data_IF_605885079922
#
_entry.id   IF_605885079922
#
_cell.length_a   1.000
_cell.length_b   1.000
_cell.length_c   1.000
_cell.angle_alpha   90.00
_cell.angle_beta   90.00
_cell.angle_gamma   90.00
#
_symmetry.space_group_name_H-M   'P 1'
#
loop_
_entity.id
_entity.type
_entity.pdbx_description
1 polymer ?
#
# COMPACT_ATOMS: atom_id res chain seq x y z
N UNK A 1 -35.52 -25.87 0.48
CA UNK A 1 -35.67 -27.12 1.52
C UNK A 1 -36.40 -26.71 2.57
N UNK A 2 -37.80 -27.53 2.95
CA UNK A 2 -38.79 -27.19 3.76
C UNK A 2 -38.33 -26.89 5.24
N UNK A 3 -36.96 -27.50 5.98
CA UNK A 3 -36.75 -27.36 7.00
C UNK A 3 -35.82 -25.47 7.45
N UNK A 4 -35.41 -25.04 6.74
CA UNK A 4 -35.06 -23.45 6.82
C UNK A 4 -35.99 -22.46 6.97
N UNK A 5 -37.43 -22.81 6.19
CA UNK A 5 -38.50 -21.94 6.12
C UNK A 5 -39.00 -22.38 7.43
N UNK A 6 -39.06 -23.08 8.27
CA UNK A 6 -39.49 -23.56 9.59
C UNK A 6 -39.18 -22.53 10.93
N UNK A 7 -37.78 -22.39 10.91
CA UNK A 7 -36.74 -21.71 11.45
C UNK A 7 -37.67 -20.13 11.23
N UNK A 8 -37.38 -19.60 10.63
CA UNK A 8 -37.74 -18.12 10.19
C UNK A 8 -39.23 -17.54 10.69
N UNK A 9 -40.29 -18.87 10.95
CA UNK A 9 -41.70 -18.82 11.23
C UNK A 9 -41.76 -18.41 12.42
N UNK A 10 -40.76 -19.12 13.31
CA UNK A 10 -40.39 -19.27 14.98
C UNK A 10 -39.90 -17.45 15.28
N UNK A 11 -39.66 -16.75 14.38
CA UNK A 11 -38.90 -15.51 14.88
C UNK A 11 -40.13 -14.36 14.94
N UNK A 12 -41.35 -14.80 14.78
CA UNK A 12 -42.35 -13.88 14.58
C UNK A 12 -43.00 -12.75 14.15
N UNK A 13 -42.21 -13.08 12.40
CA UNK A 13 -42.32 -11.72 11.45
C UNK A 13 -43.19 -12.19 10.10
N UNK A 14 -44.38 -13.60 10.46
CA UNK A 14 -45.62 -13.55 9.56
C UNK A 14 -46.35 -14.08 10.17
N UNK A 15 -47.46 -13.73 10.84
CA UNK A 15 -49.03 -14.34 10.75
C UNK A 15 -49.26 -14.62 9.46
N UNK A 16 -49.45 -15.89 9.45
CA UNK A 16 -50.50 -16.25 8.50
C UNK A 16 -51.96 -16.88 9.30
N UNK A 17 -52.91 -16.13 8.84
CA UNK A 17 -54.27 -16.74 9.25
C UNK A 17 -54.54 -17.87 8.16
N UNK A 18 -54.85 -19.30 8.70
CA UNK A 18 -55.35 -20.42 7.98
C UNK A 18 -57.00 -20.05 7.77
N UNK A 19 -57.68 -20.07 6.82
CA UNK A 19 -59.43 -20.18 6.52
C UNK A 19 -58.91 -21.20 5.83
N UNK A 20 -59.71 -22.54 5.97
CA UNK A 20 -60.08 -23.41 5.73
C UNK A 20 -61.69 -22.87 4.83
N UNK A 21 -61.30 -23.28 3.41
CA UNK A 21 -63.11 -24.30 2.51
C UNK A 21 -62.80 -24.25 1.59
N UNK A 22 -62.82 -25.12 1.32
CA UNK A 22 -63.20 -26.22 0.34
C UNK A 22 -64.56 -25.56 -0.67
N UNK A 23 -64.26 -25.42 -1.65
CA UNK A 23 -64.71 -25.54 -3.36
C UNK A 23 -64.21 -25.78 -4.48
N UNK A 24 -64.43 -26.23 -5.32
CA UNK A 24 -64.11 -26.20 -6.98
C UNK A 24 -64.39 -24.93 -7.96
N UNK A 25 -63.49 -25.50 -8.84
CA UNK A 25 -64.43 -24.56 -10.46
C UNK A 25 -63.59 -23.03 -10.49
N UNK A 26 -62.22 -23.69 -11.73
CA UNK A 26 -61.91 -22.51 -12.77
C UNK A 26 -62.64 -21.63 -12.39
N UNK A 27 -61.77 -20.71 -12.14
CA UNK A 27 -61.31 -19.18 -12.89
C UNK A 27 -59.78 -18.49 -12.61
N UNK A 28 -58.74 -18.01 -13.19
CA UNK A 28 -58.18 -17.22 -13.22
C UNK A 28 -59.00 -15.90 -12.80
N UNK A 29 -58.14 -15.69 -11.69
CA UNK A 29 -58.61 -14.40 -11.00
C UNK A 29 -56.94 -13.69 -10.85
N UNK A 30 -56.87 -12.72 -11.49
CA UNK A 30 -55.24 -11.83 -11.24
C UNK A 30 -55.75 -11.35 -9.86
N UNK A 31 -55.29 -11.67 -8.87
CA UNK A 31 -55.46 -10.73 -8.00
C UNK A 31 -53.86 -9.57 -8.02
N UNK A 32 -54.68 -8.34 -8.35
CA UNK A 32 -54.03 -7.16 -8.34
C UNK A 32 -54.34 -6.97 -6.75
N UNK A 33 -53.08 -6.53 -6.01
CA UNK A 33 -52.66 -5.72 -4.08
C UNK A 33 -53.39 -4.56 -4.57
N UNK A 34 -54.69 -4.33 -3.89
CA UNK A 34 -55.56 -3.01 -3.86
C UNK A 34 -54.75 -3.04 -2.29
N UNK A 35 -53.68 -1.62 -2.96
CA UNK A 35 -52.54 -1.18 -2.01
C UNK A 35 -53.45 0.03 -1.48
N UNK A 36 -54.15 -0.14 -0.55
CA UNK A 36 -54.91 0.75 0.37
C UNK A 36 -53.59 1.96 0.88
N UNK A 37 -53.76 3.04 -0.61
CA UNK A 37 -53.55 4.14 -0.12
C UNK A 37 -54.16 5.32 1.08
N UNK A 38 -53.63 4.85 2.29
CA UNK A 38 -53.92 5.74 3.31
C UNK A 38 -53.19 5.24 4.75
N UNK A 39 -52.34 6.78 4.57
CA UNK A 39 -51.77 6.91 6.38
C UNK A 39 -49.96 6.42 6.39
N UNK A 40 -49.55 8.03 6.70
CA UNK A 40 -48.12 7.71 7.05
C UNK A 40 -47.15 7.68 5.88
N UNK A 41 -47.28 8.21 4.90
CA UNK A 41 -45.69 9.61 4.63
C UNK A 41 -45.95 10.65 5.50
N UNK A 42 -45.61 10.44 7.03
CA UNK A 42 -45.22 11.50 7.82
C UNK A 42 -44.40 12.31 6.78
N UNK A 43 -44.71 13.52 6.17
CA UNK A 43 -43.49 14.48 5.29
C UNK A 43 -42.20 14.45 6.29
N UNK A 44 -41.55 13.76 6.31
CA UNK A 44 -40.10 14.21 6.84
C UNK A 44 -39.80 15.11 6.23
N UNK A 45 -39.88 16.45 6.65
CA UNK A 45 -39.89 17.85 6.01
C UNK A 45 -38.19 17.90 6.32
N UNK A 46 -37.44 18.44 4.98
CA UNK A 46 -36.06 18.22 4.21
C UNK A 46 -35.34 19.23 5.65
N UNK A 47 -34.51 18.36 6.75
CA UNK A 47 -33.94 18.71 8.00
C UNK A 47 -33.18 20.48 7.37
N UNK A 48 -33.18 20.49 5.80
CA UNK A 48 -32.03 21.51 5.21
C UNK A 48 -32.98 22.60 4.81
N UNK A 49 -32.78 23.94 5.54
CA UNK A 49 -33.50 25.10 5.34
C UNK A 49 -32.32 25.59 4.14
N UNK A 50 -33.11 24.76 2.73
CA UNK A 50 -31.90 25.47 1.02
C UNK A 50 -32.53 26.75 1.39
N UNK A 51 -33.37 27.32 1.63
CA UNK A 51 -33.66 28.48 1.31
C UNK A 51 -31.87 30.07 1.35
N UNK A 52 -31.06 29.55 1.95
CA UNK A 52 -29.70 30.21 1.69
C UNK A 52 -28.74 29.92 1.31
N UNK A 53 -28.78 28.75 0.17
CA UNK A 53 -27.93 27.59 -0.57
C UNK A 53 -27.58 28.79 -1.90
N UNK A 54 -27.06 29.68 -2.32
CA UNK A 54 -27.46 30.06 -3.83
C UNK A 54 -26.20 29.48 -4.93
N UNK A 55 -25.46 28.29 -3.98
CA UNK A 55 -24.36 27.42 -5.01
C UNK A 55 -24.07 26.66 -4.21
N UNK A 56 -23.41 25.16 -4.92
CA UNK A 56 -22.97 24.45 -4.67
C UNK A 56 -21.84 24.54 -3.36
N UNK A 57 -21.03 25.91 -3.84
CA UNK A 57 -20.09 25.94 -2.57
C UNK A 57 -20.73 26.81 -1.47
N UNK A 58 -21.60 27.21 -1.19
CA UNK A 58 -21.81 27.39 0.18
C UNK A 58 -21.86 25.80 0.96
N UNK A 59 -22.13 25.26 0.10
CA UNK A 59 -22.30 23.74 1.17
C UNK A 59 -21.21 23.68 2.20
N UNK A 60 -20.77 23.59 3.27
CA UNK A 60 -20.02 22.96 4.09
C UNK A 60 -19.73 21.59 3.94
N UNK A 61 -18.68 21.29 3.37
CA UNK A 61 -18.17 19.40 3.07
C UNK A 61 -17.40 18.82 4.26
N UNK A 62 -17.93 18.01 4.95
CA UNK A 62 -16.68 17.37 6.06
C UNK A 62 -15.41 17.52 5.86
N UNK A 63 -14.62 17.64 6.61
CA UNK A 63 -13.42 17.54 6.12
C UNK A 63 -12.56 16.07 6.22
N UNK A 64 -13.43 15.23 6.56
CA UNK A 64 -13.11 13.94 7.13
C UNK A 64 -13.82 13.02 5.64
N UNK A 65 -13.10 11.79 4.88
CA UNK A 65 -13.98 11.16 3.80
C UNK A 65 -14.93 10.35 4.33
N UNK A 66 -14.96 9.86 5.72
CA UNK A 66 -15.60 9.41 6.63
C UNK A 66 -17.24 9.81 6.74
N UNK A 67 -17.04 10.93 7.52
CA UNK A 67 -18.19 11.50 7.80
C UNK A 67 -19.06 12.01 6.75
N UNK A 68 -18.54 11.82 5.22
CA UNK A 68 -19.15 12.16 4.04
C UNK A 68 -19.70 11.40 3.34
N UNK A 69 -20.27 9.93 4.17
CA UNK A 69 -20.56 9.00 3.33
C UNK A 69 -21.76 8.53 4.20
N UNK A 70 -23.12 8.65 3.45
CA UNK A 70 -24.47 8.60 3.91
C UNK A 70 -24.96 7.46 4.02
N UNK A 71 -26.00 7.22 4.85
CA UNK A 71 -26.54 5.94 4.71
C UNK A 71 -25.69 4.38 4.90
N UNK A 72 -25.15 4.60 5.89
CA UNK A 72 -23.67 3.81 6.40
C UNK A 72 -23.51 3.88 7.58
N UNK A 73 -24.45 4.33 8.31
CA UNK A 73 -23.95 4.78 10.04
C UNK A 73 -23.04 3.69 10.73
N UNK A 74 -24.11 2.49 10.74
CA UNK A 74 -23.40 1.31 11.55
C UNK A 74 -22.10 0.88 11.13
N UNK A 75 -21.87 0.76 9.82
CA UNK A 75 -20.64 0.28 8.83
C UNK A 75 -19.21 1.51 9.27
N UNK A 76 -19.75 2.71 9.41
CA UNK A 76 -19.20 3.85 9.90
C UNK A 76 -18.89 3.35 11.53
N UNK A 77 -19.69 2.77 11.96
CA UNK A 77 -18.69 3.15 13.44
C UNK A 77 -18.04 1.77 13.83
N UNK A 78 -18.26 0.65 12.86
CA UNK A 78 -17.39 -0.31 13.10
C UNK A 78 -16.14 -0.08 12.58
N UNK A 79 -16.41 0.62 11.16
CA UNK A 79 -14.64 1.00 10.91
C UNK A 79 -14.16 1.68 11.70
N UNK A 80 -14.96 2.83 12.61
CA UNK A 80 -14.12 3.79 13.36
C UNK A 80 -13.62 3.29 14.81
N UNK A 81 -14.17 1.86 15.12
CA UNK A 81 -13.91 1.20 16.30
C UNK A 81 -12.47 0.19 15.87
N UNK A 82 -12.72 -0.30 14.42
CA UNK A 82 -11.72 -1.10 13.93
C UNK A 82 -10.34 -0.48 13.52
N UNK A 83 -10.22 0.78 13.27
CA UNK A 83 -9.53 1.56 13.43
C UNK A 83 -8.67 2.17 14.28
N UNK A 84 -9.37 2.60 15.35
CA UNK A 84 -8.60 2.47 16.92
C UNK A 84 -7.92 1.33 17.20
N UNK A 85 -8.27 0.42 16.73
CA UNK A 85 -7.95 -1.08 17.25
C UNK A 85 -6.86 -1.58 16.25
N UNK A 86 -6.42 -0.99 15.42
CA UNK A 86 -5.95 -1.28 13.92
C UNK A 86 -6.52 -2.41 13.90
N UNK A 87 -7.58 -3.30 13.34
CA UNK A 87 -7.98 -4.55 13.12
C UNK A 87 -8.24 -4.40 11.74
N UNK A 88 -8.36 -5.64 10.86
CA UNK A 88 -8.47 -5.66 9.74
C UNK A 88 -9.80 -5.91 9.41
N UNK A 89 -10.45 -5.52 8.43
CA UNK A 89 -12.02 -5.01 7.41
C UNK A 89 -12.01 -6.14 6.57
N UNK A 90 -13.16 -6.35 6.65
CA UNK A 90 -13.42 -7.35 5.58
C UNK A 90 -15.07 -6.74 4.69
N UNK A 91 -15.27 -5.63 3.78
CA UNK A 91 -16.08 -4.99 3.32
C UNK A 91 -16.84 -5.84 2.32
N UNK A 92 -18.42 -6.30 2.46
CA UNK A 92 -19.31 -7.29 1.60
C UNK A 92 -20.18 -6.78 1.32
N UNK A 93 -20.45 -5.94 -0.27
CA UNK A 93 -21.77 -5.49 -0.54
C UNK A 93 -21.23 -5.27 -2.11
N UNK A 94 -22.12 -4.57 -2.57
CA UNK A 94 -22.23 -4.56 -4.37
C UNK A 94 -21.16 -3.82 -4.76
N UNK A 95 -21.12 -3.84 -6.28
CA UNK A 95 -20.14 -2.37 -6.76
C UNK A 95 -21.29 -1.07 -6.49
N UNK A 96 -20.39 -0.33 -6.26
CA UNK A 96 -20.70 1.13 -5.62
C UNK A 96 -21.46 1.37 -4.37
N UNK A 97 -21.38 0.78 -4.03
CA UNK A 97 -21.61 0.69 -2.00
C UNK A 97 -20.88 1.99 -1.55
N UNK A 98 -19.86 2.41 -2.09
CA UNK A 98 -18.56 3.47 -1.42
C UNK A 98 -17.39 2.75 -0.45
N UNK A 99 -17.10 1.20 -0.72
CA UNK A 99 -16.23 0.56 -0.13
C UNK A 99 -15.14 1.19 -0.22
N UNK A 100 -14.61 1.36 -1.28
CA UNK A 100 -13.12 1.91 -1.34
C UNK A 100 -13.20 3.45 -0.84
N UNK A 101 -13.92 4.62 -0.74
CA UNK A 101 -14.49 5.77 0.00
C UNK A 101 -14.03 5.53 1.90
N UNK A 102 -14.82 4.48 2.04
CA UNK A 102 -14.74 4.35 3.71
C UNK A 102 -13.81 3.72 4.17
N UNK A 103 -12.89 2.73 3.02
CA UNK A 103 -11.26 2.22 3.34
C UNK A 103 -10.22 3.84 3.32
N UNK A 104 -10.52 4.71 2.36
CA UNK A 104 -9.89 5.56 2.78
C UNK A 104 -10.05 6.59 3.61
N UNK A 105 -11.86 7.03 3.82
CA UNK A 105 -11.49 7.74 5.57
C UNK A 105 -11.52 6.64 6.58
N UNK A 106 -10.88 5.24 6.48
CA UNK A 106 -10.35 5.03 7.65
C UNK A 106 -9.05 5.48 7.54
N UNK A 107 -8.09 5.13 6.85
CA UNK A 107 -6.89 6.03 6.76
C UNK A 107 -6.72 7.35 7.33
N UNK A 108 -7.31 8.31 7.03
CA UNK A 108 -7.81 9.38 7.60
C UNK A 108 -7.51 9.27 9.45
N UNK A 109 -8.48 8.81 10.17
CA UNK A 109 -8.53 8.37 11.34
C UNK A 109 -7.72 7.13 11.77
N UNK A 110 -6.51 6.63 11.53
CA UNK A 110 -5.92 5.52 11.68
C UNK A 110 -4.93 6.40 12.67
N UNK A 111 -4.32 5.80 13.76
CA UNK A 111 -3.70 6.36 14.41
C UNK A 111 -2.30 6.53 14.19
N UNK A 112 -1.41 7.55 13.26
CA UNK A 112 -0.66 8.38 12.46
C UNK A 112 0.61 8.30 13.43
N UNK A 113 0.84 8.41 14.65
CA UNK A 113 1.78 9.14 15.70
C UNK A 113 3.56 8.65 15.36
N UNK A 114 3.48 7.56 14.23
CA UNK A 114 4.56 6.88 14.42
C UNK A 114 4.89 6.49 12.96
N UNK A 115 4.69 7.38 11.72
CA UNK A 115 5.48 7.05 10.35
C UNK A 115 6.62 6.83 10.24
N UNK A 116 7.11 5.97 9.72
CA UNK A 116 8.34 5.82 9.07
C UNK A 116 8.94 5.71 7.77
N UNK A 117 10.26 6.42 7.53
CA UNK A 117 10.68 6.22 6.73
C UNK A 117 11.51 4.73 6.12
N UNK A 118 11.67 4.38 5.76
CA UNK A 118 12.74 2.99 5.28
C UNK A 118 13.50 3.00 4.28
N UNK A 119 14.61 2.77 4.79
CA UNK A 119 16.18 3.02 4.00
C UNK A 119 16.47 1.80 3.60
N UNK A 120 17.11 1.23 2.43
CA UNK A 120 18.06 0.17 2.11
C UNK A 120 19.68 0.37 1.87
N UNK A 121 20.16 0.03 2.68
CA UNK A 121 21.98 -0.19 2.75
C UNK A 121 22.56 -1.48 1.85
N UNK A 122 23.44 -0.69 1.24
CA UNK A 122 24.03 -2.02 1.03
C UNK A 122 24.70 -2.77 1.76
N UNK A 123 24.91 -4.16 1.66
CA UNK A 123 25.83 -4.91 2.59
C UNK A 123 26.89 -5.40 2.18
N UNK A 124 28.13 -4.88 2.95
CA UNK A 124 29.32 -5.49 2.29
C UNK A 124 30.05 -6.62 2.37
N UNK A 125 28.94 -7.73 3.64
CA UNK A 125 29.23 -9.40 3.49
C UNK A 125 28.72 -9.68 2.37
N UNK A 126 27.62 -9.39 1.98
CA UNK A 126 26.82 -10.23 1.23
C UNK A 126 25.94 -9.10 0.55
N UNK A 127 26.48 -8.52 -1.42
CA UNK A 127 25.68 -7.83 -2.11
C UNK A 127 24.48 -8.04 -2.23
N UNK A 128 23.65 -9.33 -2.39
CA UNK A 128 22.66 -10.09 -1.88
C UNK A 128 21.49 -10.08 -1.42
N UNK A 129 22.05 -9.98 -0.01
CA UNK A 129 21.49 -9.51 1.09
C UNK A 129 21.33 -8.49 1.57
N UNK A 130 20.77 -6.90 0.90
CA UNK A 130 20.79 -5.60 1.17
C UNK A 130 19.93 -5.43 2.62
N UNK A 131 20.33 -4.47 3.41
CA UNK A 131 19.86 -4.65 4.87
C UNK A 131 18.91 -3.57 5.00
N UNK A 132 18.52 -3.31 5.77
CA UNK A 132 17.07 -2.62 6.34
C UNK A 132 16.97 -1.48 7.20
N UNK A 133 17.02 -0.26 7.34
CA UNK A 133 16.80 0.28 8.64
C UNK A 133 15.07 1.58 8.31
N UNK A 134 14.75 1.45 9.44
CA UNK A 134 13.77 2.66 9.53
C UNK A 134 13.75 3.67 10.63
N UNK A 135 13.71 4.84 10.17
CA UNK A 135 14.00 5.51 10.62
C UNK A 135 12.62 7.05 10.64
N UNK A 136 12.57 7.80 11.30
CA UNK A 136 11.22 8.53 12.07
C UNK A 136 10.88 9.26 10.13
N UNK A 137 9.80 9.72 10.08
CA UNK A 137 9.56 10.34 8.63
C UNK A 137 10.09 12.05 8.57
N UNK A 138 10.16 11.89 7.58
CA UNK A 138 11.31 12.72 6.86
C UNK A 138 12.72 12.91 7.02
N UNK A 139 12.98 12.18 8.25
CA UNK A 139 15.09 11.46 8.68
C UNK A 139 14.99 11.08 7.36
N UNK A 140 14.90 10.09 6.63
CA UNK A 140 15.61 9.47 5.75
C UNK A 140 15.97 9.74 4.33
N UNK A 141 15.10 10.94 4.02
CA UNK A 141 15.62 11.91 2.83
C UNK A 141 16.73 12.99 3.15
N UNK A 142 16.67 13.27 4.69
CA UNK A 142 18.05 14.18 4.67
C UNK A 142 19.54 12.56 5.16
N UNK A 143 19.22 11.90 5.66
CA UNK A 143 20.01 10.81 5.29
C UNK A 143 20.78 10.63 3.95
N UNK A 144 20.02 10.21 3.08
CA UNK A 144 20.55 10.12 1.78
C UNK A 144 21.56 11.52 1.31
N UNK A 145 20.51 12.37 0.95
CA UNK A 145 21.02 13.88 1.10
C UNK A 145 22.74 13.87 1.61
N UNK A 146 22.78 13.94 2.94
CA UNK A 146 23.70 13.98 3.61
C UNK A 146 24.73 12.80 2.98
N UNK A 147 24.37 11.64 2.78
CA UNK A 147 25.12 10.60 2.74
C UNK A 147 26.00 10.92 1.01
N UNK A 148 25.14 11.37 0.12
CA UNK A 148 25.14 11.86 -1.09
C UNK A 148 26.30 12.71 -1.24
N UNK A 149 26.34 13.64 -0.10
CA UNK A 149 26.67 14.85 -0.32
C UNK A 149 28.35 15.05 0.03
N UNK A 150 28.52 14.19 1.17
CA UNK A 150 29.38 13.70 1.02
C UNK A 150 30.55 12.90 0.63
N UNK A 151 30.11 11.60 -0.07
CA UNK A 151 30.66 11.44 -1.06
C UNK A 151 31.03 12.19 -2.04
N UNK A 152 30.11 13.07 -2.71
CA UNK A 152 30.89 13.76 -3.78
C UNK A 152 31.68 15.14 -3.73
N UNK A 153 31.52 15.18 -2.16
CA UNK A 153 32.94 16.11 -1.29
C UNK A 153 34.26 15.42 -1.64
N UNK A 154 33.98 14.26 -1.43
CA UNK A 154 35.24 13.43 -0.76
C UNK A 154 35.92 12.93 -2.66
N UNK A 155 34.92 12.88 -3.40
CA UNK A 155 35.34 12.97 -4.91
C UNK A 155 36.27 14.40 -5.72
N UNK A 156 35.31 15.25 -4.95
CA UNK A 156 35.64 16.71 -5.43
C UNK A 156 37.25 17.15 -4.73
N UNK A 157 37.60 16.46 -3.67
CA UNK A 157 38.86 16.88 -2.67
C UNK A 157 39.57 15.97 -3.75
N UNK A 158 39.29 14.81 -3.60
CA UNK A 158 40.84 13.69 -4.20
C UNK A 158 40.85 14.32 -5.64
N UNK A 159 40.16 15.23 -6.62
CA UNK A 159 40.07 15.46 -7.67
C UNK A 159 40.91 16.90 -7.93
N UNK A 160 40.67 17.26 -6.76
CA UNK A 160 41.65 19.05 -6.41
C UNK A 160 43.05 18.31 -6.34
N UNK A 161 42.98 17.57 -5.13
CA UNK A 161 44.66 17.04 -5.13
C UNK A 161 45.28 16.16 -6.16
N UNK A 162 44.44 15.64 -6.78
CA UNK A 162 45.13 14.95 -7.26
C UNK A 162 45.51 16.15 -8.91
N UNK A 163 44.80 17.22 -8.72
CA UNK A 163 45.47 18.09 -10.22
C UNK A 163 46.34 19.22 -9.34
N UNK A 164 46.38 19.17 -8.21
CA UNK A 164 47.49 20.40 -7.15
C UNK A 164 48.58 19.17 -7.77
N UNK A 165 48.80 18.48 -7.65
CA UNK A 165 49.93 17.06 -7.23
C UNK A 165 50.39 17.14 -8.72
N UNK A 166 49.40 17.03 -10.19
CA UNK A 166 50.00 16.91 -11.70
C UNK A 166 50.57 18.62 -11.86
N UNK A 167 49.94 19.57 -10.88
CA UNK A 167 50.58 20.69 -11.08
C UNK A 167 51.59 21.24 -10.74
N UNK A 168 51.97 21.17 -9.40
CA UNK A 168 53.70 20.93 -8.80
C UNK A 168 54.34 20.72 -9.22
N UNK A 169 54.25 19.16 -9.86
CA UNK A 169 55.12 18.07 -10.82
C UNK A 169 55.70 19.07 -12.24
N UNK A 170 54.79 19.70 -12.93
CA UNK A 170 55.28 20.30 -14.20
C UNK A 170 55.70 21.64 -13.59
N UNK A 171 55.61 22.33 -13.06
CA UNK A 171 56.32 23.13 -12.34
C UNK A 171 57.59 23.59 -11.92
N UNK A 172 58.12 21.92 -10.81
CA UNK A 172 58.99 21.60 -10.69
C UNK A 172 59.89 21.17 -12.06
N UNK A 173 59.14 20.26 -12.95
CA UNK A 173 60.02 19.99 -13.84
C UNK A 173 60.72 21.04 -14.71
N UNK A 174 59.79 22.31 -15.16
CA UNK A 174 59.70 23.30 -15.18
C UNK A 174 61.66 23.72 -14.82
N UNK A 175 61.34 24.15 -13.37
CA UNK A 175 62.33 25.31 -12.82
C UNK A 175 63.58 23.98 -13.03
N UNK A 176 63.83 23.19 -12.94
CA UNK A 176 65.12 21.91 -13.20
C UNK A 176 65.68 21.81 -14.66
N UNK A 177 64.48 22.38 -15.83
CA UNK A 177 65.03 22.34 -16.85
C UNK A 177 64.50 20.86 -17.74
N UNK A 178 63.69 20.57 -16.66
CA UNK A 178 63.26 18.42 -17.29
C UNK A 178 61.74 18.63 -17.65
N UNK A 179 61.55 19.62 -18.36
CA UNK A 179 59.72 19.57 -19.05
C UNK A 179 59.00 17.83 -19.45
N UNK A 180 60.24 17.50 -20.08
CA UNK A 180 59.82 16.48 -21.10
C UNK A 180 59.57 14.75 -20.11
N UNK A 181 60.36 14.85 -18.82
CA UNK A 181 60.08 13.83 -17.67
C UNK A 181 59.40 14.31 -17.19
N UNK A 182 58.82 15.67 -16.89
CA UNK A 182 57.47 15.99 -15.76
C UNK A 182 56.43 15.57 -16.45
N UNK A 183 56.48 15.69 -17.97
CA UNK A 183 55.31 15.88 -18.76
C UNK A 183 54.60 14.04 -18.90
N UNK A 184 55.71 13.35 -18.53
CA UNK A 184 55.74 11.67 -18.93
C UNK A 184 55.01 11.45 -17.18
N UNK A 185 55.89 11.85 -16.75
CA UNK A 185 55.63 11.85 -14.94
C UNK A 185 53.75 12.11 -14.71
N UNK A 186 53.57 13.60 -14.75
CA UNK A 186 52.15 13.80 -14.76
C UNK A 186 50.86 12.94 -15.41
N UNK A 187 51.19 12.27 -17.17
CA UNK A 187 50.83 11.42 -17.77
C UNK A 187 50.42 10.15 -16.50
N UNK A 188 51.75 9.66 -16.29
CA UNK A 188 51.45 8.52 -15.55
C UNK A 188 51.00 8.32 -14.55
N UNK A 189 50.68 9.02 -13.63
CA UNK A 189 49.88 9.82 -12.42
C UNK A 189 48.08 9.82 -12.80
N UNK A 190 48.02 10.48 -13.93
CA UNK A 190 46.81 10.86 -14.47
C UNK A 190 46.35 9.31 -14.73
N UNK A 191 46.95 8.82 -15.65
CA UNK A 191 46.71 7.60 -15.99
C UNK A 191 46.27 6.29 -14.68
N UNK A 192 47.53 6.33 -13.61
CA UNK A 192 46.91 5.88 -12.46
C UNK A 192 46.04 5.91 -11.86
N UNK A 193 46.05 7.60 -11.73
CA UNK A 193 44.42 8.05 -10.96
C UNK A 193 43.29 7.79 -11.75
N UNK A 194 42.76 7.52 -13.05
CA UNK A 194 42.00 6.90 -13.90
C UNK A 194 41.68 5.46 -14.09
N UNK A 195 43.14 4.43 -13.49
CA UNK A 195 42.57 3.25 -13.77
C UNK A 195 42.47 2.85 -12.29
N UNK A 196 42.85 3.55 -10.89
CA UNK A 196 42.76 3.74 -9.73
C UNK A 196 40.95 4.26 -9.39
N UNK A 197 40.22 3.78 -10.43
CA UNK A 197 38.84 4.76 -10.10
C UNK A 197 38.21 3.61 -8.74
N UNK A 198 37.88 5.02 -8.07
CA UNK A 198 37.14 4.17 -6.41
C UNK A 198 36.00 2.99 -7.18
N UNK A 199 36.65 1.66 -6.43
CA UNK A 199 35.49 0.54 -6.74
C UNK A 199 34.43 1.44 -6.15
N UNK A 200 33.26 1.96 -6.40
CA UNK A 200 32.46 2.94 -6.80
C UNK A 200 31.87 1.96 -5.13
N UNK A 201 32.18 2.20 -4.22
CA UNK A 201 31.02 1.92 -2.72
C UNK A 201 30.17 2.88 -2.88
N UNK A 202 28.84 2.34 -3.59
CA UNK A 202 27.50 3.17 -3.36
C UNK A 202 27.33 2.78 -2.32
N UNK A 203 27.66 3.61 -1.24
CA UNK A 203 27.54 3.33 0.10
C UNK A 203 26.09 4.28 0.67
N UNK A 204 25.93 4.76 -0.27
CA UNK A 204 24.90 5.89 -0.13
C UNK A 204 23.40 4.63 -0.06
N UNK A 205 22.35 5.12 0.96
CA UNK A 205 21.42 4.26 1.13
C UNK A 205 20.50 4.25 0.05
N UNK A 206 19.59 4.04 -0.19
CA UNK A 206 18.43 3.95 -1.27
C UNK A 206 17.44 3.94 -0.55
N UNK A 207 16.62 5.24 -0.70
CA UNK A 207 15.23 5.63 0.56
C UNK A 207 13.83 4.62 -0.43
N UNK A 208 13.24 3.46 0.31
CA UNK A 208 12.36 2.80 -0.18
C UNK A 208 10.85 3.26 -0.34
N UNK A 209 10.47 3.71 1.28
CA UNK A 209 9.61 4.33 1.63
C UNK A 209 10.10 5.90 2.35
N UNK A 210 9.20 6.74 1.51
CA UNK A 210 9.16 8.27 2.19
C UNK A 210 7.61 8.57 2.52
N UNK A 211 7.81 8.94 4.24
CA UNK A 211 6.59 9.51 4.51
C UNK A 211 6.45 10.97 5.11
N UNK A 212 7.58 11.82 4.29
CA UNK A 212 8.12 13.12 5.14
C UNK A 212 6.76 14.37 5.47
N UNK A 213 5.54 14.01 4.12
CA UNK A 213 5.00 15.29 4.40
C UNK A 213 3.70 14.47 4.47
N UNK A 214 3.88 13.46 4.93
CA UNK A 214 1.73 12.54 5.14
C UNK A 214 1.47 13.37 6.26
N UNK A 215 0.38 13.95 6.12
CA UNK A 215 -0.43 13.97 7.73
C UNK A 215 -1.63 12.72 7.64
N UNK A 216 -1.82 12.17 7.01
CA UNK A 216 -2.29 10.74 7.38
C UNK A 216 -1.93 9.89 7.48
N UNK A 217 -2.70 8.69 7.56
CA UNK A 217 -1.88 7.20 7.48
C UNK A 217 -1.83 7.02 6.26
N UNK A 218 -0.50 6.25 5.71
CA UNK A 218 -0.62 6.07 4.06
C UNK A 218 -1.64 5.01 3.96
N UNK A 219 -2.53 5.10 2.63
CA UNK A 219 -3.27 4.95 2.13
C UNK A 219 -2.72 3.95 0.79
N UNK A 220 -2.95 2.77 0.19
CA UNK A 220 -1.99 2.17 -0.89
C UNK A 220 -3.53 1.12 -1.33
N UNK A 221 -4.08 1.10 -2.81
CA UNK A 221 -4.80 0.37 -3.27
C UNK A 221 -4.17 -0.53 -4.04
N UNK A 222 -4.67 -1.72 -3.75
CA UNK A 222 -3.66 -2.92 -3.94
C UNK A 222 -4.67 -3.61 -5.25
N UNK A 223 -5.98 -3.27 -5.41
CA UNK A 223 -6.81 -3.94 -6.54
C UNK A 223 -6.10 -4.03 -7.59
N UNK A 224 -6.04 -5.59 -8.19
CA UNK A 224 -5.57 -5.91 -9.30
C UNK A 224 -4.20 -6.05 -9.10
N UNK A 225 -3.46 -5.58 -8.22
CA UNK A 225 -1.92 -5.52 -7.91
C UNK A 225 -1.45 -6.92 -8.34
N UNK A 226 -0.19 -7.01 -9.10
CA UNK A 226 0.46 -8.62 -9.47
C UNK A 226 1.38 -8.72 -7.98
N UNK A 227 1.91 -10.09 -7.93
CA UNK A 227 2.52 -10.16 -6.91
C UNK A 227 3.80 -9.07 -6.93
N UNK A 228 4.40 -8.80 -7.58
CA UNK A 228 5.93 -8.06 -7.88
C UNK A 228 5.59 -6.51 -7.57
N UNK A 229 3.95 -6.15 -7.64
CA UNK A 229 3.74 -4.76 -7.58
C UNK A 229 2.86 -4.73 -6.03
N UNK A 230 2.80 -5.27 -5.63
CA UNK A 230 2.02 -5.82 -3.81
C UNK A 230 3.17 -5.80 -2.99
N UNK A 231 4.35 -7.25 -3.24
CA UNK A 231 5.03 -7.79 -2.16
C UNK A 231 6.33 -6.98 -2.48
N UNK A 232 6.65 -6.58 -3.43
CA UNK A 232 7.81 -5.79 -3.94
C UNK A 232 8.49 -6.36 -4.94
N UNK A 233 9.99 -6.07 -5.47
CA UNK A 233 10.47 -7.11 -6.48
C UNK A 233 11.65 -6.08 -6.61
N UNK A 234 12.53 -6.28 -7.46
CA UNK A 234 13.99 -6.27 -8.05
C UNK A 234 14.06 -6.23 -9.30
N UNK A 235 14.49 -5.20 -9.82
CA UNK A 235 15.03 -4.65 -11.31
C UNK A 235 15.83 -5.44 -11.43
N UNK A 236 15.70 -6.12 -12.70
CA UNK A 236 16.61 -6.66 -13.56
C UNK A 236 17.69 -6.06 -13.99
N UNK A 237 19.24 -6.44 -13.82
CA UNK A 237 19.90 -5.64 -14.33
C UNK A 237 20.28 -5.60 -15.99
N UNK A 238 20.70 -4.83 -16.74
CA UNK A 238 20.33 -4.56 -17.91
C UNK A 238 21.81 -5.12 -18.08
N UNK A 239 22.38 -5.32 -18.03
CA UNK A 239 23.90 -5.19 -18.17
C UNK A 239 24.40 -6.82 -17.75
N UNK A 240 23.78 -7.73 -17.21
CA UNK A 240 24.35 -8.84 -16.73
C UNK A 240 25.86 -9.31 -16.92
N UNK A 241 26.36 -8.36 -16.44
CA UNK A 241 28.19 -8.07 -16.30
C UNK A 241 28.60 -8.30 -15.24
N UNK A 242 29.08 -9.24 -15.01
CA UNK A 242 29.82 -9.51 -13.88
C UNK A 242 30.35 -9.03 -12.71
N UNK A 243 29.35 -7.77 -11.97
CA UNK A 243 29.62 -7.16 -11.08
C UNK A 243 30.20 -5.82 -11.17
N UNK A 244 30.14 -5.09 -12.54
CA UNK A 244 29.91 -3.76 -12.66
C UNK A 244 28.64 -3.15 -13.24
N UNK A 245 27.31 -4.06 -12.33
CA UNK A 245 26.22 -3.52 -13.25
C UNK A 245 25.37 -2.63 -11.65
N UNK A 246 24.30 -2.20 -11.94
CA UNK A 246 23.71 -1.80 -10.74
C UNK A 246 23.70 -2.46 -9.17
N UNK A 247 24.37 -1.57 -7.58
CA UNK A 247 24.15 -2.27 -7.12
C UNK A 247 22.53 -3.11 -6.37
N UNK A 248 22.57 -4.29 -6.00
CA UNK A 248 21.78 -5.20 -5.33
C UNK A 248 20.52 -4.04 -5.19
N UNK A 249 20.91 -3.55 -3.59
CA UNK A 249 20.17 -2.71 -3.15
C UNK A 249 19.68 -1.29 -3.93
N UNK A 250 20.28 -1.15 -4.66
CA UNK A 250 19.89 0.32 -5.57
C UNK A 250 18.40 -0.28 -6.31
N UNK A 251 18.37 -1.58 -6.76
CA UNK A 251 17.49 -2.25 -7.82
C UNK A 251 16.26 -2.62 -7.15
N UNK A 252 16.22 -2.83 -5.96
CA UNK A 252 15.12 -3.27 -4.84
C UNK A 252 14.03 -2.39 -4.94
N UNK A 253 12.75 -2.35 -4.90
CA UNK A 253 11.40 -1.64 -5.35
C UNK A 253 10.58 -2.49 -4.16
N UNK A 254 10.29 -1.56 -3.17
CA UNK A 254 8.80 -1.10 -2.29
C UNK A 254 7.85 -2.12 -2.89
N UNK A 255 6.94 -3.13 -2.62
CA UNK A 255 5.80 -2.93 -2.57
C UNK A 255 4.63 -2.36 -2.37
N UNK A 256 3.43 -2.68 -2.53
CA UNK A 256 2.20 -1.55 -1.84
C UNK A 256 2.14 -2.15 0.02
N UNK A 257 2.50 -3.26 0.47
CA UNK A 257 2.35 -3.69 1.81
C UNK A 257 3.43 -2.74 2.95
N UNK A 258 4.78 -2.56 1.76
CA UNK A 258 5.78 -1.52 2.62
C UNK A 258 5.58 -0.43 2.56
N UNK A 259 4.54 0.26 1.17
CA UNK A 259 4.40 1.54 1.06
C UNK A 259 2.91 1.88 2.28
N UNK A 260 2.51 0.83 2.36
CA UNK A 260 1.25 0.82 3.51
C UNK A 260 1.79 0.58 4.96
N UNK A 261 2.82 0.64 5.47
CA UNK A 261 3.12 0.41 6.46
C UNK A 261 2.75 1.22 7.37
N UNK A 262 2.16 1.01 9.00
CA UNK A 262 1.79 1.37 9.48
C UNK A 262 0.18 2.59 9.25
N UNK A 263 -0.32 2.00 7.79
CA UNK A 263 -1.01 2.83 7.39
C UNK A 263 -2.84 1.73 6.53
N UNK A 264 -3.01 1.84 5.70
CA UNK A 264 -4.18 0.71 5.33
C UNK A 264 -3.90 0.44 3.54
N UNK A 265 -3.72 -0.65 3.67
CA UNK A 265 -3.88 -1.54 2.12
C UNK A 265 -5.53 -2.31 2.34
N UNK A 266 -6.04 -1.32 0.73
CA UNK A 266 -6.76 -1.88 0.35
C UNK A 266 -7.28 -2.74 -0.96
N UNK A 267 -7.55 -3.50 -0.74
CA UNK A 267 -7.62 -4.74 -1.46
C UNK A 267 -9.36 -4.80 -2.25
N UNK A 268 -10.13 -4.58 -3.57
CA UNK A 268 -11.18 -4.68 -3.67
C UNK A 268 -10.71 -6.02 -4.10
N UNK A 269 -12.23 -7.11 -4.67
CA UNK A 269 -12.32 -8.11 -5.21
C UNK A 269 -10.85 -9.27 -5.16
N UNK A 270 -10.76 -9.57 -3.35
CA UNK A 270 -9.62 -9.95 -2.82
C UNK A 270 -9.65 -11.52 -2.94
N UNK A 271 -10.81 -12.01 -3.43
CA UNK A 271 -11.14 -13.52 -4.22
C UNK A 271 -10.82 -13.73 -5.89
N UNK A 272 -10.21 -12.89 -6.64
CA UNK A 272 -9.88 -12.84 -7.50
C UNK A 272 -8.00 -12.70 -7.41
N UNK A 273 -7.52 -12.41 -6.66
CA UNK A 273 -6.15 -12.82 -6.41
C UNK A 273 -5.51 -14.13 -6.26
N UNK A 274 -4.34 -14.51 -6.87
CA UNK A 274 -4.08 -16.12 -6.70
C UNK A 274 -3.66 -16.35 -5.42
N UNK A 275 -4.20 -17.53 -5.12
CA UNK A 275 -3.77 -18.49 -4.12
C UNK A 275 -2.63 -18.26 -3.09
N UNK A 276 -1.45 -18.24 -4.38
CA UNK A 276 0.10 -18.15 -3.54
C UNK A 276 0.05 -16.78 -3.07
N UNK A 277 -0.19 -15.97 -4.18
CA UNK A 277 -0.24 -14.36 -3.85
C UNK A 277 -0.98 -14.24 -2.42
N UNK A 278 -2.09 -14.65 -2.10
CA UNK A 278 -2.71 -14.53 -0.68
C UNK A 278 -2.23 -15.34 -0.07
N UNK A 279 -1.36 -16.14 0.53
CA UNK A 279 -0.74 -17.09 1.41
C UNK A 279 0.70 -15.85 1.69
N UNK A 280 1.23 -15.57 0.43
CA UNK A 280 2.67 -14.59 1.34
C UNK A 280 1.72 -13.15 1.56
N UNK A 281 0.52 -12.59 1.19
CA UNK A 281 0.17 -11.49 2.11
C UNK A 281 -0.25 -12.17 3.31
N UNK A 282 -1.31 -13.20 3.35
CA UNK A 282 -1.11 -13.73 5.12
C UNK A 282 0.05 -13.65 6.07
N UNK A 283 1.33 -13.98 5.19
CA UNK A 283 2.55 -14.15 6.05
C UNK A 283 3.10 -12.71 6.32
N UNK A 284 2.84 -11.72 5.27
CA UNK A 284 3.22 -10.23 5.77
C UNK A 284 2.36 -9.65 7.19
N UNK A 285 0.77 -10.08 6.87
CA UNK A 285 0.16 -9.44 7.86
C UNK A 285 0.72 -9.89 9.36
N UNK A 286 0.95 -11.61 9.23
CA UNK A 286 1.16 -11.84 10.62
C UNK A 286 2.52 -11.33 11.21
N UNK A 287 3.83 -11.42 10.61
CA UNK A 287 5.38 -11.18 10.79
C UNK A 287 5.06 -9.36 10.57
N UNK A 288 3.92 -8.91 10.17
CA UNK A 288 4.14 -7.53 9.83
C UNK A 288 5.92 -6.69 9.44
N UNK A 289 6.45 -7.39 8.84
CA UNK A 289 7.40 -6.91 7.81
C UNK A 289 7.43 -8.95 6.71
N UNK A 290 8.35 -8.45 5.45
CA UNK A 290 8.37 -9.22 4.10
C UNK A 290 9.47 -8.97 3.76
N UNK A 291 9.89 -10.05 3.40
CA UNK A 291 11.63 -9.84 2.13
C UNK A 291 11.47 -9.58 0.98
N UNK A 292 11.60 -8.42 0.40
CA UNK A 292 11.79 -8.49 -1.07
C UNK A 292 12.50 -9.15 -2.20
N UNK A 293 12.20 -10.26 -2.95
CA UNK A 293 12.82 -11.25 -3.45
C UNK A 293 12.84 -10.78 -5.04
N UNK A 294 13.33 -11.22 -5.70
CA UNK A 294 13.24 -10.68 -7.24
C UNK A 294 12.28 -11.89 -7.83
N UNK A 295 10.85 -11.40 -8.13
CA UNK A 295 10.25 -12.49 -8.66
C UNK A 295 10.35 -13.05 -9.63
N UNK A 296 11.73 -12.64 -11.17
CA UNK A 296 12.10 -12.98 -12.08
C UNK A 296 12.54 -14.69 -12.15
N UNK A 297 11.35 -15.25 -12.59
CA UNK A 297 12.20 -17.12 -12.45
C UNK A 297 13.20 -17.21 -13.65
N UNK A 298 13.39 -16.43 -14.34
CA UNK A 298 14.42 -17.05 -15.67
C UNK A 298 15.46 -16.14 -15.49
N UNK A 299 15.51 -15.48 -14.39
CA UNK A 299 17.26 -15.06 -13.99
C UNK A 299 17.97 -16.27 -13.56
N UNK A 300 19.39 -16.82 -14.73
CA UNK A 300 20.04 -17.75 -14.17
C UNK A 300 21.41 -16.82 -13.50
N UNK A 301 20.71 -15.27 -12.42
CA UNK A 301 21.84 -15.04 -11.35
C UNK A 301 21.80 -15.34 -10.29
N UNK A 302 22.37 -14.38 -9.42
CA UNK A 302 21.92 -14.57 -7.94
C UNK A 302 20.95 -14.07 -7.57
N UNK A 303 19.70 -15.00 -6.74
CA UNK A 303 18.65 -14.39 -6.10
C UNK A 303 18.84 -13.13 -5.20
N UNK A 304 18.59 -11.82 -5.36
CA UNK A 304 18.73 -10.68 -4.04
C UNK A 304 17.25 -11.04 -3.61
N UNK A 305 17.49 -10.98 -2.04
CA UNK A 305 16.96 -10.97 -1.16
C UNK A 305 17.10 -10.12 -0.02
N UNK A 306 16.24 -9.24 0.19
CA UNK A 306 16.34 -8.12 0.86
C UNK A 306 16.26 -8.69 2.44
N UNK A 307 16.96 -8.17 3.70
CA UNK A 307 16.42 -8.10 4.65
C UNK A 307 15.02 -7.65 4.92
N UNK A 308 14.59 -8.35 5.70
CA UNK A 308 12.80 -8.75 5.56
C UNK A 308 12.33 -6.75 6.23
N UNK A 309 11.70 -6.12 5.30
CA UNK A 309 11.08 -4.84 5.42
C UNK A 309 9.79 -4.49 6.42
N UNK A 310 9.84 -3.37 7.40
CA UNK A 310 8.62 -3.10 7.84
C UNK A 310 7.16 -3.35 6.94
N UNK A 311 6.19 -4.08 7.78
CA UNK A 311 5.17 -3.80 6.20
C UNK A 311 3.81 -4.24 7.50
N UNK A 312 3.42 -3.44 8.84
CA UNK A 312 2.40 -3.42 9.63
C UNK A 312 1.03 -2.59 8.47
N UNK A 313 0.67 -2.86 7.93
CA UNK A 313 -0.65 -2.18 7.87
C UNK A 313 -2.01 -2.87 8.53
N UNK A 314 -3.14 -2.04 8.36
CA UNK A 314 -4.31 -2.59 8.22
C UNK A 314 -5.26 -3.04 6.76
N UNK A 315 -5.33 -3.79 6.71
CA UNK A 315 -5.91 -4.89 5.48
C UNK A 315 -7.36 -4.46 5.25
N UNK A 316 -7.68 -3.99 4.60
CA UNK A 316 -9.37 -3.80 4.30
C UNK A 316 -9.41 -4.47 2.90
N UNK A 317 -9.91 -5.41 2.76
CA UNK A 317 -10.62 -6.37 1.81
C UNK A 317 -12.02 -6.07 1.84
N UNK A 318 -12.12 -5.98 0.52
CA UNK A 318 -13.66 -5.39 -0.20
C UNK A 318 -14.28 -7.03 -1.36
N UNK A 319 -15.45 -7.06 -1.83
CA UNK A 319 -15.79 -7.81 -2.37
C UNK A 319 -17.44 -8.28 -2.14
N UNK A 320 -17.89 -8.86 -3.31
CA UNK A 320 -19.22 -9.45 -2.93
C UNK A 320 -19.26 -10.82 -2.50
N UNK A 321 -20.27 -11.87 -1.78
CA UNK A 321 -20.29 -12.72 -1.76
C UNK A 321 -19.71 -13.82 -2.31
N UNK A 322 -19.70 -13.86 -3.52
CA UNK A 322 -19.50 -14.69 -4.61
C UNK A 322 -17.99 -14.77 -4.56
N UNK A 323 -17.12 -13.84 -4.77
CA UNK A 323 -15.53 -12.88 -4.66
C UNK A 323 -15.23 -13.87 -3.51
N UNK A 324 -15.77 -13.74 -2.20
CA UNK A 324 -15.64 -14.63 -1.11
C UNK A 324 -15.18 -15.77 -0.69
N UNK A 325 -16.01 -17.02 -2.09
CA UNK A 325 -15.60 -18.32 -2.16
C UNK A 325 -14.20 -18.86 -3.04
N UNK A 326 -13.82 -17.55 -3.43
CA UNK A 326 -12.36 -17.26 -4.06
C UNK A 326 -11.49 -16.84 -2.84
N UNK A 327 -11.88 -17.01 -1.64
CA UNK A 327 -10.57 -16.17 -0.77
C UNK A 327 -10.32 -17.51 0.26
N UNK A 328 -8.49 -17.55 0.26
CA UNK A 328 -8.16 -18.13 0.65
C UNK A 328 -8.45 -18.34 2.40
N UNK A 329 -9.15 -19.51 2.62
CA UNK A 329 -9.37 -19.70 4.14
C UNK A 329 -8.74 -19.40 5.20
N UNK A 330 -7.67 -19.54 5.16
CA UNK A 330 -6.84 -19.03 6.51
C UNK A 330 -6.77 -17.28 6.41
N UNK A 331 -6.98 -16.78 5.42
CA UNK A 331 -7.07 -15.36 5.50
C UNK A 331 -8.17 -15.06 6.17
N UNK A 332 -9.51 -15.92 5.22
CA UNK A 332 -10.95 -15.40 5.82
C UNK A 332 -11.17 -15.80 7.23
N UNK A 333 -10.59 -16.85 7.85
CA UNK A 333 -10.30 -17.23 8.87
C UNK A 333 -9.42 -16.04 10.18
N UNK A 334 -8.16 -15.63 9.94
CA UNK A 334 -8.03 -14.03 9.82
C UNK A 334 -8.51 -12.89 10.20
N UNK A 335 -9.38 -12.46 9.26
CA UNK A 335 -10.17 -11.42 9.64
C UNK A 335 -10.95 -11.73 10.47
N UNK A 336 -11.75 -12.65 10.15
CA UNK A 336 -13.06 -13.01 10.85
C UNK A 336 -12.83 -12.99 12.32
N UNK A 337 -11.55 -13.69 12.75
CA UNK A 337 -11.18 -13.98 14.39
C UNK A 337 -10.47 -12.53 14.99
N UNK A 338 -9.95 -11.94 14.31
CA UNK A 338 -9.29 -10.39 14.71
C UNK A 338 -9.54 -9.44 14.31
N UNK A 339 -10.53 -9.24 13.62
CA UNK A 339 -11.09 -8.18 12.55
C UNK A 339 -12.42 -8.21 12.29
N UNK A 340 -12.99 -7.62 11.81
CA UNK A 340 -14.66 -7.66 11.76
C UNK A 340 -15.44 -7.39 10.02
N UNK A 341 -16.32 -7.95 9.86
CA UNK A 341 -17.03 -8.14 8.57
C UNK A 341 -18.16 -7.54 9.03
N UNK A 342 -17.95 -6.35 7.78
CA UNK A 342 -19.19 -5.53 7.70
C UNK A 342 -19.89 -5.68 6.30
N UNK A 343 -21.05 -5.42 6.29
CA UNK A 343 -22.06 -6.01 5.28
C UNK A 343 -22.58 -4.83 5.17
N UNK A 344 -22.71 -3.85 3.54
CA UNK A 344 -23.05 -2.75 3.56
C UNK A 344 -24.01 -3.32 2.32
N UNK A 345 -25.71 -2.88 3.03
CA UNK A 345 -26.78 -2.77 1.89
C UNK A 345 -26.54 -1.68 0.74
N UNK A 346 -27.64 -1.27 -0.11
CA UNK A 346 -27.46 -0.30 -0.99
C UNK A 346 -28.01 0.59 -0.28
N UNK A 347 -27.67 1.47 -0.29
CA UNK A 347 -27.99 2.76 0.08
C UNK A 347 -29.27 3.12 -0.33
N UNK A 348 -30.07 2.52 -1.75
CA UNK A 348 -31.36 3.42 -1.93
C UNK A 348 -32.42 2.38 -1.08
N UNK A 349 -31.73 1.60 -0.29
CA UNK A 349 -33.21 0.81 0.26
C UNK A 349 -33.10 1.81 1.61
N UNK A 350 -32.78 2.45 1.85
CA UNK A 350 -32.90 3.28 3.38
C UNK A 350 -33.13 4.58 3.15
N UNK A 351 -33.74 5.10 2.39
CA UNK A 351 -34.19 6.27 1.92
C UNK A 351 -35.58 6.28 1.46
#
# INVERSE_FOLDING_TARGET
NYIELKNYVEVGFMKFEEQESIDDSSKETVLKPEIEENEAFEKIEPMLDYGNIKSSKDIEVPPLLIDQVIGHEESIETIKKAAKQRRNILLIGDPGVGKSMLAKGMAQILPHESLEDILIYPNVEDNNHPLIRSVPAGEGKKIVKATKGSAKNHEEKKTLITTFVIAAIVVIGFMYGRILEAIIAAALILLISIQIKPKNNNMSPKLLVNNEDKRFAPFMDATGAHAGALLGDVRHDPYQSGGLGTPAHERVESGMIHKANKGVLYIDEIGTMTMKTQQELLSAMQEKKYAITGQSENSSGAMVRSQAVPCDFVLVASGNLQVLEGMHIAMRSRIRGYGYEVFMKDSMEDT
#
